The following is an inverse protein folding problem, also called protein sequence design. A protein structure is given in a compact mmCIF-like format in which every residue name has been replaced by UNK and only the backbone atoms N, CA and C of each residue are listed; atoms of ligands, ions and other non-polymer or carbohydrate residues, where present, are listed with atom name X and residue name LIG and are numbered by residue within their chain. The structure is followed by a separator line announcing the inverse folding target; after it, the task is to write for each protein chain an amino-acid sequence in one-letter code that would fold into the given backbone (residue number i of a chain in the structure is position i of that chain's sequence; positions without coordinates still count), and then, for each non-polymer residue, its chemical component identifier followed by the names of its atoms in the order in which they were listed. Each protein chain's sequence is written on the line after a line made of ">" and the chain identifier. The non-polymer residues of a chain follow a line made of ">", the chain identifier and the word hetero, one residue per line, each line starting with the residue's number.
data_IF_004827022096
#
_entry.id   IF_004827022096
#
_cell.length_a   1.000
_cell.length_b   1.000
_cell.length_c   1.000
_cell.angle_alpha   90.00
_cell.angle_beta   90.00
_cell.angle_gamma   90.00
#
_symmetry.space_group_name_H-M   'P 1'
#
loop_
_entity.id
_entity.type
_entity.pdbx_description
1 polymer ?
#
# COMPACT_ATOMS: atom_id res chain seq x y z
N UNK A 1 6.84 -10.21 2.61
CA UNK A 1 7.81 -9.11 3.18
C UNK A 1 7.19 -7.26 1.67
N UNK A 2 6.92 -6.60 2.25
CA UNK A 2 7.13 -5.17 1.77
C UNK A 2 8.20 -5.16 1.02
N UNK A 3 8.08 -4.43 -0.02
CA UNK A 3 9.32 -4.63 -0.71
C UNK A 3 10.45 -3.07 0.11
N UNK A 4 9.84 -2.38 1.00
CA UNK A 4 10.45 -1.08 1.69
C UNK A 4 9.83 -1.03 3.10
N UNK A 5 9.83 -2.63 3.42
CA UNK A 5 9.66 -2.49 5.49
C UNK A 5 10.51 -2.15 6.34
N UNK A 6 12.07 -1.68 4.90
CA UNK A 6 12.98 -1.03 6.12
C UNK A 6 13.13 0.58 6.17
N UNK A 7 12.16 1.22 5.21
CA UNK A 7 11.90 2.80 5.43
C UNK A 7 10.71 2.82 6.66
N UNK A 8 9.70 1.91 6.68
CA UNK A 8 8.87 1.69 7.74
C UNK A 8 9.11 1.99 9.35
N UNK A 9 8.91 3.31 10.13
CA UNK A 9 9.56 3.13 11.15
C UNK A 9 8.80 2.01 12.00
N UNK A 10 9.86 1.55 13.23
CA UNK A 10 9.65 0.57 14.17
C UNK A 10 8.46 0.26 15.00
N UNK A 11 7.98 1.39 15.21
CA UNK A 11 6.71 1.81 16.30
C UNK A 11 5.37 1.06 15.12
N UNK A 12 5.44 0.96 14.20
CA UNK A 12 4.23 0.64 13.09
C UNK A 12 4.41 -1.03 12.82
N UNK A 13 5.68 -1.33 13.24
CA UNK A 13 5.86 -2.97 12.42
C UNK A 13 4.76 -4.00 12.71
N UNK A 14 3.80 -3.75 13.72
CA UNK A 14 2.73 -4.16 14.12
C UNK A 14 1.44 -4.28 13.29
N UNK A 15 1.49 -2.66 12.93
CA UNK A 15 0.44 -2.38 11.94
C UNK A 15 0.93 -3.18 10.39
N UNK A 16 2.02 -3.00 10.05
CA UNK A 16 2.95 -3.47 8.60
C UNK A 16 2.37 -5.03 8.87
N UNK A 17 2.73 -5.71 10.38
CA UNK A 17 2.36 -6.83 10.30
C UNK A 17 0.84 -7.59 9.80
N UNK A 18 0.00 -6.49 10.61
CA UNK A 18 -1.52 -7.43 9.94
C UNK A 18 -1.95 -6.78 8.26
N UNK A 19 -1.30 -5.43 8.03
CA UNK A 19 -1.58 -5.28 6.90
C UNK A 19 -0.86 -6.52 5.43
N UNK A 20 -0.20 -7.15 5.79
CA UNK A 20 1.03 -8.08 4.93
C UNK A 20 -0.20 -9.23 5.21
N UNK A 21 -0.53 -9.57 6.50
CA UNK A 21 -1.73 -10.82 6.82
C UNK A 21 -2.57 -10.68 5.89
N UNK A 22 -3.37 -9.08 5.47
CA UNK A 22 -4.56 -9.09 4.97
C UNK A 22 -4.25 -9.25 3.56
N UNK A 23 -3.07 -8.16 2.92
CA UNK A 23 -2.51 -8.85 1.33
C UNK A 23 -2.29 -10.58 1.21
N UNK A 24 -2.08 -11.60 1.93
CA UNK A 24 -1.82 -12.76 2.02
C UNK A 24 -3.11 -13.42 1.73
N UNK A 25 -4.47 -12.80 2.90
CA UNK A 25 -5.41 -13.21 2.68
C UNK A 25 -6.80 -13.57 1.91
N UNK A 26 -5.99 -12.29 1.22
CA UNK A 26 -6.35 -11.82 -0.58
C UNK A 26 -6.15 -12.86 -1.55
N UNK A 27 -4.91 -13.39 -1.36
CA UNK A 27 -3.79 -14.01 -2.42
C UNK A 27 -2.83 -13.60 -3.16
N UNK A 28 -2.63 -12.15 -2.70
CA UNK A 28 -1.72 -11.27 -2.83
C UNK A 28 -0.51 -11.51 -2.47
N UNK A 29 1.04 -11.28 -3.10
CA UNK A 29 1.98 -11.17 -2.52
C UNK A 29 2.45 -9.75 -2.03
N UNK A 30 3.07 -9.79 -0.72
CA UNK A 30 3.52 -8.40 -0.10
C UNK A 30 4.58 -8.09 -0.83
N UNK A 31 5.27 -9.07 -1.05
CA UNK A 31 6.24 -8.41 -2.22
C UNK A 31 6.58 -7.65 -3.38
N UNK A 32 5.49 -7.58 -3.75
CA UNK A 32 5.00 -6.91 -5.21
C UNK A 32 4.38 -5.64 -4.73
N UNK A 33 4.29 -4.98 -3.49
CA UNK A 33 3.96 -3.99 -3.57
C UNK A 33 5.10 -3.27 -2.49
N UNK A 34 4.89 -1.68 -2.69
CA UNK A 34 5.87 -0.65 -2.00
C UNK A 34 4.68 -0.05 -1.28
N UNK A 35 4.88 0.03 0.22
CA UNK A 35 3.94 1.19 0.86
C UNK A 35 4.50 2.05 1.43
N UNK A 36 3.86 3.09 1.89
CA UNK A 36 4.05 4.54 2.29
C UNK A 36 3.10 4.88 3.25
N UNK A 37 3.35 5.05 4.18
CA UNK A 37 2.78 5.10 5.94
C UNK A 37 2.38 6.41 6.04
N UNK A 38 1.14 6.83 5.91
CA UNK A 38 0.96 8.15 6.81
C UNK A 38 -0.19 8.20 8.27
N UNK A 39 0.32 8.85 9.41
CA UNK A 39 -0.38 8.95 10.53
C UNK A 39 -1.44 9.83 10.41
N UNK A 40 -2.93 9.58 10.86
CA UNK A 40 -4.27 10.42 10.38
C UNK A 40 -3.86 10.89 12.11
N UNK A 41 -4.16 11.86 12.39
CA UNK A 41 -4.27 12.99 13.48
C UNK A 41 -5.46 12.19 15.15
N UNK A 42 -6.11 11.30 14.39
CA UNK A 42 -6.72 10.31 15.45
C UNK A 42 -6.01 9.03 15.50
N UNK A 43 -4.84 8.98 15.05
CA UNK A 43 -4.01 7.68 15.48
C UNK A 43 -4.10 6.30 14.53
N UNK A 44 -5.05 6.77 13.52
CA UNK A 44 -4.99 5.49 12.52
C UNK A 44 -4.03 5.61 11.71
N UNK A 45 -3.12 4.52 10.95
CA UNK A 45 -2.38 4.71 10.16
C UNK A 45 -2.34 4.34 8.63
N UNK A 46 -2.31 5.05 7.75
CA UNK A 46 -2.87 4.54 6.15
C UNK A 46 -1.61 4.38 5.82
N UNK A 47 -1.80 3.01 5.09
CA UNK A 47 -0.67 2.34 4.44
C UNK A 47 -1.22 2.46 2.79
N UNK A 48 -0.39 3.35 2.14
CA UNK A 48 -0.65 3.66 0.79
C UNK A 48 0.07 2.76 0.22
N UNK A 49 -0.49 1.90 -0.51
CA UNK A 49 0.01 0.11 -1.06
C UNK A 49 0.27 0.21 -2.79
N UNK A 50 1.12 0.57 -2.93
CA UNK A 50 1.85 1.00 -4.47
C UNK A 50 2.16 -0.43 -5.10
N UNK A 51 1.42 -0.87 -6.05
CA UNK A 51 1.71 -2.37 -6.50
C UNK A 51 3.28 -1.90 -7.83
N UNK A 52 3.89 -3.13 -7.82
CA UNK A 52 4.92 -3.29 -8.79
C UNK A 52 4.11 -3.20 -10.35
N UNK A 53 3.23 -3.77 -10.32
CA UNK A 53 2.33 -3.51 -12.20
C UNK A 53 2.22 -1.26 -12.37
N UNK A 54 2.61 -0.94 -11.23
CA UNK A 54 2.03 0.50 -11.54
C UNK A 54 3.53 1.41 -11.72
N UNK A 55 4.80 0.76 -11.63
CA UNK A 55 5.62 1.35 -12.24
C UNK A 55 5.78 1.21 -13.28
N UNK A 56 5.65 -0.54 -13.84
CA UNK A 56 5.27 -0.55 -15.29
C UNK A 56 4.60 0.43 -15.84
N UNK A 57 3.54 0.38 -15.48
CA UNK A 57 2.48 0.84 -16.82
C UNK A 57 3.19 2.86 -16.53
N UNK A 58 3.52 3.31 -15.67
CA UNK A 58 3.90 4.69 -15.36
C UNK A 58 5.39 4.63 -16.65
N UNK A 59 6.19 3.82 -16.22
CA UNK A 59 7.60 3.73 -17.32
C UNK A 59 7.14 3.33 -18.78
N UNK A 60 6.42 2.89 -19.05
CA UNK A 60 5.46 2.98 -20.05
C UNK A 60 4.99 4.10 -20.80
N UNK A 61 4.10 4.66 -20.03
CA UNK A 61 3.29 5.96 -20.18
C UNK A 61 4.38 7.03 -20.67
N UNK A 62 5.30 7.20 -19.34
CA UNK A 62 6.33 8.28 -19.72
C UNK A 62 7.74 7.85 -21.08
N UNK A 63 7.76 6.61 -21.85
CA UNK A 63 8.01 6.40 -23.21
C UNK A 63 6.89 6.76 -24.59
N UNK A 64 6.06 7.09 -23.87
CA UNK A 64 5.17 7.30 -24.86
C UNK A 64 5.04 8.85 -24.98
N UNK A 65 5.54 9.43 -23.87
CA UNK A 65 5.08 10.83 -23.45
C UNK A 65 3.38 11.03 -23.18
N UNK A 66 3.21 10.13 -22.60
CA UNK A 66 1.70 10.47 -21.76
C UNK A 66 2.08 10.44 -20.36
N UNK A 67 1.15 10.50 -19.68
CA UNK A 67 1.11 10.47 -17.97
C UNK A 67 -0.33 10.48 -17.78
N UNK A 68 0.00 8.85 -16.81
CA UNK A 68 -1.22 7.87 -16.40
C UNK A 68 -1.52 8.82 -15.00
N UNK A 69 -2.74 8.89 -14.70
CA UNK A 69 -3.34 9.68 -13.04
C UNK A 69 -4.34 8.22 -12.71
N UNK A 70 -4.16 7.95 -11.49
CA UNK A 70 -5.12 7.43 -10.74
C UNK A 70 -4.39 5.97 -10.25
N UNK A 71 -4.89 5.05 -10.89
CA UNK A 71 -4.55 3.20 -10.19
C UNK A 71 -3.73 2.76 -11.51
N UNK A 72 -2.49 2.98 -11.54
CA UNK A 72 -1.60 2.53 -12.71
C UNK A 72 -1.40 0.87 -12.45
N UNK A 73 -2.31 0.26 -13.61
CA UNK A 73 -1.82 -1.17 -13.34
C UNK A 73 -3.38 -1.89 -12.79
N UNK A 74 -4.14 -0.90 -12.01
CA UNK A 74 -5.71 -1.51 -11.47
C UNK A 74 -5.57 -1.94 -10.17
N UNK A 75 -3.82 -2.32 -9.62
CA UNK A 75 -4.07 -2.90 -8.05
C UNK A 75 -3.94 -1.75 -6.95
N UNK A 76 -3.21 -0.54 -6.84
CA UNK A 76 -2.76 0.47 -6.33
C UNK A 76 -4.30 0.22 -5.19
N UNK A 77 -3.94 0.75 -3.55
CA UNK A 77 -5.03 1.11 -2.78
C UNK A 77 -4.59 1.27 -1.57
N UNK A 78 -5.11 2.05 -0.94
CA UNK A 78 -5.15 2.35 0.84
C UNK A 78 -5.84 1.21 1.57
N UNK A 79 -4.51 1.00 2.40
CA UNK A 79 -5.41 0.19 3.94
C UNK A 79 -5.48 1.07 5.06
N UNK A 80 -6.26 0.68 5.88
CA UNK A 80 -6.37 2.13 7.29
C UNK A 80 -6.54 1.13 7.97
N UNK A 81 -5.54 0.78 8.81
CA UNK A 81 -5.07 0.02 10.08
C UNK A 81 -5.21 1.24 11.54
N UNK A 82 -6.61 0.92 12.28
CA UNK A 82 -6.76 0.63 13.73
C UNK A 82 -6.39 0.52 14.42
N UNK A 83 -5.47 1.17 15.41
CA UNK A 83 -4.25 0.63 16.76
C UNK A 83 -5.52 -0.23 17.82
N UNK A 84 -6.67 0.97 18.30
CA UNK A 84 -7.24 0.08 19.12
C UNK A 84 -8.53 -1.00 18.85
N UNK A 85 -8.70 -1.07 17.59
CA UNK A 85 -9.02 -2.50 16.88
C UNK A 85 -7.83 -3.44 16.38
N UNK A 86 -6.56 -2.92 16.66
CA UNK A 86 -5.91 -3.77 16.13
C UNK A 86 -5.76 -4.47 14.67
N UNK A 87 -6.93 -3.96 13.69
CA UNK A 87 -6.76 -4.43 12.50
C UNK A 87 -7.08 -3.32 11.30
N UNK A 88 -7.56 -3.87 10.25
CA UNK A 88 -7.47 -3.34 9.08
C UNK A 88 -8.89 -2.39 9.06
N UNK A 89 -9.25 -1.47 9.19
CA UNK A 89 -10.90 -0.87 9.22
C UNK A 89 -10.90 -0.75 7.85
N UNK A 90 -10.26 -0.01 6.60
CA UNK A 90 -10.74 0.58 5.13
C UNK A 90 -9.79 -0.11 4.50
N UNK A 91 -10.65 -0.31 3.38
CA UNK A 91 -9.76 -1.02 2.37
C UNK A 91 -10.00 0.06 0.76
N UNK A 92 -9.49 0.93 0.20
CA UNK A 92 -9.74 2.38 -0.56
C UNK A 92 -9.32 1.64 -2.32
N UNK A 93 -9.46 1.25 -2.67
CA UNK A 93 -8.52 0.87 -4.49
C UNK A 93 -8.68 2.53 -5.11
N UNK A 94 -7.52 2.51 -5.62
CA UNK A 94 -7.24 3.98 -6.56
C UNK A 94 -8.36 3.85 -7.81
N UNK A 95 -8.63 4.85 -8.10
CA UNK A 95 -9.37 5.05 -9.24
C UNK A 95 -8.73 6.18 -10.18
#
# INVERSE_FOLDING_TARGET
>A
MLSNLDDIPEEYLKATKVVVEELMKNGEKPSEFQAQVLLEPDGKLIFHLWHQSAFKALEEAEKQGNSILGNPGGRCRDYTFDPDLNKVVNKWIWE
#
